data_IF_931972001386
#
_entry.id   IF_931972001386
#
_cell.length_a   1.000
_cell.length_b   1.000
_cell.length_c   1.000
_cell.angle_alpha   90.00
_cell.angle_beta   90.00
_cell.angle_gamma   90.00
#
_symmetry.space_group_name_H-M   'P 1'
#
loop_
_entity.id
_entity.type
_entity.pdbx_description
1 polymer ?
#
# COMPACT_ATOMS: atom_id res chain seq x y z
N UNK A 1 18.87 -4.50 31.87
CA UNK A 1 18.76 -4.44 30.60
C UNK A 1 18.84 -5.62 29.74
N UNK A 2 17.71 -5.76 29.20
CA UNK A 2 17.37 -6.98 28.03
C UNK A 2 18.32 -6.01 27.28
N UNK A 3 18.99 -7.10 26.32
CA UNK A 3 19.49 -6.66 24.99
C UNK A 3 18.50 -5.87 24.04
N UNK A 4 19.03 -5.13 22.95
CA UNK A 4 18.20 -4.95 21.89
C UNK A 4 17.68 -5.52 20.56
N UNK A 5 18.49 -6.60 20.54
CA UNK A 5 18.22 -7.60 19.90
C UNK A 5 16.60 -8.50 20.63
N UNK A 6 16.79 -8.72 21.64
CA UNK A 6 15.50 -9.12 22.10
C UNK A 6 14.57 -8.52 22.19
N UNK A 7 14.50 -6.77 22.37
CA UNK A 7 13.31 -6.04 22.22
C UNK A 7 13.00 -5.81 21.00
N UNK A 8 14.10 -5.92 19.32
CA UNK A 8 13.54 -5.77 18.25
C UNK A 8 12.62 -7.44 18.03
N UNK A 9 13.11 -8.40 18.40
CA UNK A 9 12.43 -9.46 17.95
C UNK A 9 10.98 -9.72 18.80
N UNK A 10 11.01 -9.10 19.59
CA UNK A 10 9.63 -9.20 20.42
C UNK A 10 8.29 -8.14 20.16
N UNK A 11 9.39 -6.75 19.79
CA UNK A 11 8.08 -6.10 18.92
C UNK A 11 7.82 -6.76 16.93
N UNK A 12 8.89 -7.42 16.70
CA UNK A 12 8.62 -7.72 15.32
C UNK A 12 7.19 -8.78 15.68
N UNK A 13 7.34 -9.53 16.67
CA UNK A 13 6.49 -10.81 17.59
C UNK A 13 5.16 -10.31 17.34
N UNK A 14 5.30 -9.26 18.38
CA UNK A 14 3.78 -8.72 18.73
C UNK A 14 2.94 -7.69 17.50
N UNK A 15 3.98 -7.46 16.66
CA UNK A 15 3.75 -6.33 15.31
C UNK A 15 3.02 -7.43 14.06
N UNK A 16 4.17 -8.75 13.92
CA UNK A 16 3.18 -10.16 13.22
C UNK A 16 1.81 -10.42 13.49
N UNK A 17 1.81 -10.81 14.93
CA UNK A 17 0.53 -10.92 15.47
C UNK A 17 -0.48 -10.00 15.43
N UNK A 18 -0.51 -8.68 15.33
CA UNK A 18 -1.07 -7.44 15.04
C UNK A 18 -1.39 -7.00 13.52
N UNK A 19 -0.51 -7.93 12.75
CA UNK A 19 -0.99 -7.99 11.39
C UNK A 19 -1.99 -8.79 10.48
N UNK A 20 -2.64 -9.11 11.60
CA UNK A 20 -3.86 -10.46 10.98
C UNK A 20 -4.64 -9.28 9.93
N UNK A 21 -5.06 -7.75 10.43
CA UNK A 21 -5.91 -7.38 9.28
C UNK A 21 -5.07 -6.94 7.92
N UNK A 22 -4.03 -7.49 7.38
CA UNK A 22 -3.27 -6.78 6.16
C UNK A 22 -3.95 -7.98 4.78
N UNK A 23 -3.94 -9.19 5.43
CA UNK A 23 -4.90 -9.91 3.67
C UNK A 23 -6.13 -9.72 3.97
N UNK A 24 -6.85 -8.47 4.47
CA UNK A 24 -8.04 -7.62 4.01
C UNK A 24 -7.79 -6.76 3.51
N UNK A 25 -6.56 -5.79 3.56
CA UNK A 25 -5.98 -5.11 2.40
C UNK A 25 -5.91 -5.84 1.46
N UNK A 26 -4.64 -6.85 1.10
CA UNK A 26 -4.38 -7.74 -0.39
C UNK A 26 -5.63 -8.45 -0.76
N UNK A 27 -6.63 -8.95 -0.27
CA UNK A 27 -7.83 -9.19 -0.56
C UNK A 27 -8.83 -8.28 -1.15
N UNK A 28 -8.84 -6.92 -0.67
CA UNK A 28 -9.19 -5.66 -1.27
C UNK A 28 -8.60 -5.33 -2.36
N UNK A 29 -7.23 -5.37 -2.52
CA UNK A 29 -6.73 -4.80 -3.62
C UNK A 29 -6.49 -6.29 -4.96
N UNK A 30 -6.86 -7.26 -4.63
CA UNK A 30 -6.85 -8.19 -6.01
C UNK A 30 -8.04 -7.98 -6.17
N UNK A 31 -9.59 -7.89 -5.45
CA UNK A 31 -10.78 -7.19 -6.23
C UNK A 31 -10.52 -6.31 -6.96
N UNK A 32 -10.04 -4.98 -6.00
CA UNK A 32 -10.02 -3.91 -6.89
C UNK A 32 -8.88 -3.88 -8.46
N UNK A 33 -8.29 -4.82 -8.46
CA UNK A 33 -7.66 -5.41 -9.74
C UNK A 33 -8.30 -5.79 -10.57
N UNK A 34 -8.88 -6.93 -10.38
CA UNK A 34 -9.88 -7.57 -11.16
C UNK A 34 -10.98 -6.69 -11.62
N UNK A 35 -11.40 -5.56 -10.96
CA UNK A 35 -12.72 -4.73 -11.04
C UNK A 35 -12.05 -3.88 -12.23
N UNK A 36 -10.85 -3.18 -12.17
CA UNK A 36 -10.33 -2.19 -12.85
C UNK A 36 -9.92 -3.03 -14.63
N UNK A 37 -9.49 -4.35 -13.94
CA UNK A 37 -8.84 -5.19 -15.30
C UNK A 37 -9.85 -5.17 -16.19
N UNK A 38 -11.41 -5.58 -15.95
CA UNK A 38 -12.42 -5.68 -16.73
C UNK A 38 -13.08 -4.42 -16.80
N UNK A 39 -12.86 -3.13 -16.36
CA UNK A 39 -13.06 -1.82 -16.97
C UNK A 39 -12.27 -1.77 -18.07
N UNK A 40 -10.75 -1.81 -18.24
CA UNK A 40 -10.00 -1.47 -19.29
C UNK A 40 -9.36 -2.86 -19.85
N UNK A 41 -10.62 -3.42 -20.41
CA UNK A 41 -10.45 -4.81 -21.42
C UNK A 41 -10.01 -4.28 -22.73
N UNK A 42 -8.78 -4.67 -22.99
CA UNK A 42 -8.47 -4.65 -24.75
C UNK A 42 -8.36 -3.37 -24.77
N UNK A 43 -7.42 -2.56 -24.25
CA UNK A 43 -7.12 -0.98 -24.56
C UNK A 43 -5.90 -0.98 -25.27
N UNK A 44 -4.88 -2.36 -25.42
CA UNK A 44 -3.51 -2.12 -25.73
C UNK A 44 -3.78 -2.42 -27.48
N UNK A 45 -5.00 -2.77 -27.76
CA UNK A 45 -4.81 -2.77 -29.43
C UNK A 45 -5.61 -1.98 -30.22
N UNK A 46 -5.70 -0.95 -29.80
CA UNK A 46 -6.06 0.31 -30.82
C UNK A 46 -5.61 1.88 -30.22
N UNK A 47 -4.63 1.85 -31.02
CA UNK A 47 -3.30 3.01 -30.70
C UNK A 47 -3.44 3.76 -32.31
N UNK A 48 -4.68 3.65 -32.91
CA UNK A 48 -5.06 4.11 -34.07
C UNK A 48 -5.20 5.60 -34.37
N UNK A 49 -6.10 6.41 -33.25
CA UNK A 49 -6.12 8.00 -32.91
C UNK A 49 -5.47 8.38 -31.58
N UNK A 50 -5.34 9.83 -31.48
CA UNK A 50 -4.45 10.12 -30.16
C UNK A 50 -5.52 10.53 -29.61
N UNK A 51 -6.72 10.08 -29.51
CA UNK A 51 -7.92 10.09 -28.57
C UNK A 51 -8.11 8.92 -27.79
N UNK A 52 -7.76 8.21 -28.71
CA UNK A 52 -7.54 6.15 -28.15
C UNK A 52 -6.09 6.33 -27.27
N UNK A 53 -4.99 6.84 -27.45
CA UNK A 53 -3.76 7.35 -26.60
C UNK A 53 -4.15 7.86 -25.27
N UNK A 54 -5.11 8.99 -25.28
CA UNK A 54 -5.61 10.07 -24.00
C UNK A 54 -6.00 9.33 -23.00
N UNK A 55 -7.20 8.15 -23.77
CA UNK A 55 -7.96 7.43 -23.08
C UNK A 55 -7.35 6.50 -22.61
N UNK A 56 -6.25 5.84 -23.10
CA UNK A 56 -5.32 5.20 -22.47
C UNK A 56 -4.20 5.59 -21.06
N UNK A 57 -3.37 6.71 -21.26
CA UNK A 57 -3.34 7.39 -20.32
C UNK A 57 -3.95 7.71 -19.51
N UNK A 58 -5.44 8.36 -19.57
CA UNK A 58 -6.18 9.00 -18.73
C UNK A 58 -6.42 7.75 -17.29
N UNK A 59 -6.64 6.45 -18.12
CA UNK A 59 -7.28 5.18 -17.39
C UNK A 59 -6.40 4.71 -16.48
N UNK A 60 -5.26 4.63 -17.35
CA UNK A 60 -3.59 3.91 -16.38
C UNK A 60 -3.64 4.82 -15.27
N UNK A 61 -3.38 6.31 -15.31
CA UNK A 61 -3.56 7.24 -14.46
C UNK A 61 -4.67 7.21 -13.13
N UNK A 62 -6.04 7.10 -13.49
CA UNK A 62 -6.66 6.50 -12.63
C UNK A 62 -6.93 5.63 -12.00
N UNK A 63 -6.53 4.34 -12.63
CA UNK A 63 -6.70 2.85 -12.06
C UNK A 63 -5.33 3.29 -10.57
N UNK A 64 -4.29 4.00 -11.39
CA UNK A 64 -3.34 4.11 -10.40
C UNK A 64 -3.85 4.91 -8.93
N UNK A 65 -4.39 5.95 -8.97
CA UNK A 65 -4.80 6.53 -7.93
C UNK A 65 -5.60 6.51 -7.24
N UNK A 66 -6.89 5.35 -8.05
CA UNK A 66 -7.59 4.85 -7.16
C UNK A 66 -7.32 3.52 -6.46
N UNK A 67 -6.34 2.78 -6.90
CA UNK A 67 -5.87 1.46 -6.02
C UNK A 67 -4.92 2.32 -4.98
N UNK A 68 -4.39 3.68 -5.31
CA UNK A 68 -3.59 4.04 -4.41
C UNK A 68 -4.42 4.92 -3.09
N UNK A 69 -5.26 5.70 -3.01
CA UNK A 69 -6.18 6.08 -2.38
C UNK A 69 -7.02 5.02 -1.57
N UNK A 70 -7.19 3.57 -1.96
CA UNK A 70 -8.14 2.50 -1.47
C UNK A 70 -6.70 1.81 -0.54
N UNK A 71 -5.43 1.54 -1.11
CA UNK A 71 -4.52 1.60 -0.03
C UNK A 71 -4.70 2.01 1.21
N UNK A 72 -4.47 3.19 0.95
CA UNK A 72 -4.00 4.13 2.05
C UNK A 72 -5.12 4.17 3.28
N UNK A 73 -6.24 4.46 3.08
CA UNK A 73 -7.27 4.05 3.54
C UNK A 73 -7.69 2.48 4.64
N UNK A 74 -7.08 1.53 3.80
CA UNK A 74 -6.99 0.71 4.60
C UNK A 74 -6.07 0.30 5.39
N UNK A 75 -5.14 1.14 5.18
CA UNK A 75 -3.56 1.35 6.21
C UNK A 75 -4.02 2.51 7.86
N UNK A 76 -4.62 2.90 7.48
CA UNK A 76 -5.27 4.05 8.72
C UNK A 76 -5.96 3.30 9.86
N UNK A 77 -6.44 2.21 9.83
CA UNK A 77 -7.29 2.19 11.08
C UNK A 77 -5.99 0.65 11.52
N UNK A 78 -5.29 0.07 10.65
CA UNK A 78 -4.29 -0.65 11.59
C UNK A 78 -3.39 0.15 12.29
N UNK A 79 -2.90 1.43 11.62
CA UNK A 79 -2.04 2.23 11.97
C UNK A 79 -2.58 2.86 13.70
N UNK A 80 -3.83 3.25 13.57
CA UNK A 80 -4.85 3.19 14.54
C UNK A 80 -4.52 2.33 15.79
N UNK A 81 -5.20 1.70 15.84
CA UNK A 81 -4.68 0.26 16.89
C UNK A 81 -3.66 -0.29 17.46
N UNK A 82 -2.42 0.07 16.33
CA UNK A 82 -1.38 0.41 17.19
C UNK A 82 -0.36 1.74 17.29
N UNK A 83 -1.02 2.54 17.50
CA UNK A 83 -0.68 3.42 18.13
C UNK A 83 -0.93 3.49 19.39
N UNK A 84 -2.28 3.43 19.63
CA UNK A 84 -2.95 3.16 21.12
C UNK A 84 -1.90 2.29 21.61
N UNK A 85 -1.68 1.15 21.24
CA UNK A 85 -1.05 -0.47 21.83
C UNK A 85 0.41 0.32 22.24
N UNK A 86 1.04 1.11 21.76
CA UNK A 86 2.37 1.70 21.61
C UNK A 86 2.02 2.67 22.43
N UNK A 87 1.67 3.34 23.07
CA UNK A 87 1.00 4.45 23.87
C UNK A 87 0.87 3.91 25.23
N UNK A 88 -0.11 2.70 25.78
CA UNK A 88 0.57 1.21 26.24
C UNK A 88 1.73 1.04 27.06
N UNK A 89 2.63 0.44 25.43
CA UNK A 89 3.84 -0.28 26.03
C UNK A 89 4.88 0.66 26.27
N UNK A 90 4.67 2.05 25.85
CA UNK A 90 5.77 2.75 26.21
C UNK A 90 5.58 3.73 27.70
N UNK A 91 4.43 3.89 28.20
CA UNK A 91 4.22 4.26 29.75
C UNK A 91 4.69 3.15 30.62
N UNK A 92 4.99 1.93 29.76
CA UNK A 92 5.72 0.57 31.15
C UNK A 92 7.02 0.68 30.66
N UNK A 93 7.92 1.62 29.89
CA UNK A 93 9.15 1.78 30.06
C UNK A 93 10.02 0.92 29.20
N UNK A 94 8.95 -0.18 28.36
CA UNK A 94 9.83 -1.31 27.53
C UNK A 94 10.26 -0.81 26.32
N UNK A 95 9.93 -0.01 25.71
CA UNK A 95 10.27 0.07 24.08
C UNK A 95 10.97 2.29 23.72
N UNK A 96 12.19 1.67 23.33
CA UNK A 96 11.86 3.31 22.50
C UNK A 96 11.41 3.15 20.96
N UNK A 97 11.47 4.60 20.75
CA UNK A 97 10.21 4.69 19.36
C UNK A 97 11.13 4.47 18.33
N UNK A 98 12.48 4.96 18.13
CA UNK A 98 13.50 4.17 16.75
C UNK A 98 13.28 2.99 16.21
N UNK A 99 13.58 1.90 17.17
CA UNK A 99 13.16 0.47 16.83
C UNK A 99 12.10 0.25 16.04
N UNK A 100 11.19 0.55 17.31
CA UNK A 100 9.46 0.30 16.57
C UNK A 100 9.64 0.87 15.20
N UNK A 101 9.62 2.32 14.92
CA UNK A 101 9.39 2.41 13.56
C UNK A 101 10.41 1.73 12.43
N UNK A 102 11.31 1.24 12.58
CA UNK A 102 12.29 0.70 11.56
C UNK A 102 11.49 -0.58 11.61
N UNK A 103 11.42 -1.60 12.68
CA UNK A 103 10.65 -2.57 12.78
C UNK A 103 8.96 -2.36 11.43
N UNK A 104 8.90 -1.68 12.07
CA UNK A 104 7.51 -1.25 11.12
C UNK A 104 7.73 -1.30 9.32
N UNK A 105 8.82 -0.39 9.17
CA UNK A 105 8.80 -0.48 7.53
C UNK A 105 9.54 -1.43 6.88
N UNK A 106 10.26 -2.21 7.76
CA UNK A 106 11.18 -3.14 7.39
C UNK A 106 9.88 -4.44 7.34
N UNK A 107 8.92 -4.88 8.28
CA UNK A 107 7.65 -5.41 7.91
C UNK A 107 7.27 -5.17 6.76
N UNK A 108 7.05 -4.32 6.46
CA UNK A 108 5.88 -3.39 5.59
C UNK A 108 5.93 -3.47 3.84
N UNK A 109 7.60 -3.13 3.81
CA UNK A 109 8.50 -3.05 2.60
C UNK A 109 7.83 -4.79 1.71
N UNK A 110 8.42 -5.94 2.06
CA UNK A 110 8.08 -7.08 1.47
C UNK A 110 6.45 -7.02 1.20
N UNK A 111 5.40 -6.92 1.69
CA UNK A 111 4.08 -6.75 2.11
C UNK A 111 3.42 -6.24 0.74
N UNK A 112 3.87 -4.82 0.72
CA UNK A 112 3.80 -3.83 -0.40
C UNK A 112 4.12 -4.65 -1.79
N UNK A 113 5.58 -4.95 -1.74
CA UNK A 113 6.12 -5.48 -3.15
C UNK A 113 5.25 -6.50 -3.74
N UNK A 114 5.05 -7.52 -2.64
CA UNK A 114 4.18 -8.98 -3.26
C UNK A 114 3.02 -8.13 -3.61
N UNK A 115 2.30 -7.55 -2.75
CA UNK A 115 0.95 -6.88 -3.40
C UNK A 115 0.87 -6.04 -4.40
N UNK A 116 1.58 -4.66 -4.57
CA UNK A 116 2.07 -4.33 -6.23
C UNK A 116 2.51 -5.25 -7.21
N UNK A 117 3.05 -6.58 -6.73
CA UNK A 117 3.77 -7.38 -7.68
C UNK A 117 2.69 -8.03 -8.44
N UNK A 118 1.37 -8.75 -7.50
CA UNK A 118 0.03 -9.45 -8.03
C UNK A 118 -1.06 -8.13 -8.71
N UNK A 119 -1.32 -7.08 -8.12
CA UNK A 119 -1.59 -6.17 -9.07
C UNK A 119 -1.21 -5.88 -10.43
N UNK A 120 0.10 -5.97 -10.43
CA UNK A 120 0.85 -5.16 -11.73
C UNK A 120 0.81 -6.55 -12.70
N UNK A 121 1.05 -8.04 -12.46
CA UNK A 121 0.10 -8.90 -13.10
C UNK A 121 -1.20 -8.95 -13.67
N UNK A 122 -1.85 -8.56 -12.67
CA UNK A 122 -3.11 -9.10 -13.15
C UNK A 122 -4.02 -7.83 -13.89
N UNK A 123 -2.92 -6.48 -13.88
CA UNK A 123 -3.63 -5.23 -14.17
C UNK A 123 -2.86 -5.34 -16.17
N UNK A 124 -1.55 -5.86 -15.95
CA UNK A 124 -0.83 -5.58 -16.94
C UNK A 124 -1.11 -6.92 -18.04
N UNK A 125 -2.05 -8.00 -17.74
CA UNK A 125 -2.38 -9.19 -18.22
C UNK A 125 -3.80 -8.90 -19.08
N UNK A 126 -4.82 -8.02 -18.53
CA UNK A 126 -5.82 -7.62 -18.54
C UNK A 126 -5.65 -6.34 -19.56
N UNK A 127 -4.79 -5.77 -19.62
CA UNK A 127 -4.51 -4.72 -21.05
C UNK A 127 -4.39 -4.67 -22.12
N UNK A 128 -3.69 -6.03 -21.73
CA UNK A 128 -3.46 -6.92 -23.42
C UNK A 128 -1.82 -6.26 -23.76
N UNK A 129 -0.87 -5.44 -22.86
CA UNK A 129 0.34 -4.71 -23.27
C UNK A 129 1.52 -5.75 -23.79
N UNK A 130 2.47 -5.68 -24.68
CA UNK A 130 3.46 -6.00 -25.59
C UNK A 130 4.04 -6.86 -24.14
N UNK A 131 4.31 -8.21 -24.23
CA UNK A 131 4.78 -8.81 -23.34
C UNK A 131 6.34 -8.53 -23.14
N UNK A 132 6.75 -7.39 -23.56
CA UNK A 132 8.31 -7.32 -23.10
C UNK A 132 8.74 -7.28 -21.62
N UNK A 133 9.95 -8.43 -21.16
CA UNK A 133 10.31 -7.72 -19.96
C UNK A 133 10.49 -6.67 -19.35
N UNK A 134 11.64 -5.92 -20.06
CA UNK A 134 11.61 -4.74 -19.56
C UNK A 134 10.90 -3.82 -19.56
N UNK A 135 9.58 -3.27 -20.09
CA UNK A 135 8.69 -2.71 -20.10
C UNK A 135 7.54 -3.25 -18.92
N UNK A 136 7.48 -4.28 -18.34
CA UNK A 136 6.99 -5.20 -17.37
C UNK A 136 7.49 -4.60 -16.06
N UNK A 137 8.93 -4.65 -16.41
CA UNK A 137 9.75 -4.51 -15.05
C UNK A 137 9.74 -3.25 -14.40
N UNK A 138 9.48 -2.16 -15.75
CA UNK A 138 9.68 -1.09 -15.24
C UNK A 138 7.92 -0.55 -14.95
N UNK A 139 7.14 -1.29 -15.42
CA UNK A 139 5.92 -0.93 -14.85
C UNK A 139 5.86 -1.26 -13.75
N UNK A 140 6.32 -2.39 -13.05
CA UNK A 140 5.82 -3.02 -11.57
C UNK A 140 6.70 -1.95 -10.87
N UNK A 141 8.32 -1.59 -10.95
CA UNK A 141 8.85 -0.51 -10.18
C UNK A 141 7.93 0.94 -10.15
N UNK A 142 7.41 1.49 -11.03
CA UNK A 142 6.79 2.56 -11.03
C UNK A 142 5.68 2.15 -9.66
N UNK A 143 4.82 1.40 -10.10
CA UNK A 143 3.96 0.90 -9.73
C UNK A 143 4.21 0.54 -8.02
N UNK A 144 4.85 0.05 -7.83
CA UNK A 144 5.76 -0.10 -6.51
C UNK A 144 6.07 1.35 -5.49
N UNK A 145 6.78 2.28 -6.43
CA UNK A 145 7.14 3.50 -5.42
C UNK A 145 6.05 4.03 -5.14
N UNK A 146 4.80 4.28 -6.64
CA UNK A 146 3.34 4.92 -6.34
C UNK A 146 3.02 4.19 -4.82
N UNK A 147 2.20 2.99 -4.57
CA UNK A 147 2.06 2.45 -3.79
C UNK A 147 2.53 2.80 -2.14
N UNK A 148 4.25 2.71 -2.27
CA UNK A 148 4.89 3.33 -1.23
C UNK A 148 4.43 4.62 -0.72
N UNK A 149 4.56 5.45 -1.79
CA UNK A 149 4.35 6.74 -1.55
C UNK A 149 2.85 7.26 -1.02
N UNK A 150 1.61 6.75 -1.49
CA UNK A 150 0.70 6.62 -0.76
C UNK A 150 0.75 6.14 0.52
N UNK A 151 0.88 4.96 1.36
CA UNK A 151 1.13 4.10 2.22
C UNK A 151 1.91 4.99 3.00
N UNK A 152 3.10 5.65 2.91
CA UNK A 152 3.38 6.92 3.91
C UNK A 152 2.69 8.27 3.81
N UNK A 153 1.92 8.32 3.01
CA UNK A 153 1.26 9.75 3.17
C UNK A 153 0.00 9.48 4.69
N UNK A 154 -0.41 7.78 4.22
CA UNK A 154 -1.86 7.41 5.14
C UNK A 154 -0.71 7.49 6.55
N UNK A 155 0.26 7.31 6.42
CA UNK A 155 0.87 6.99 7.84
C UNK A 155 1.03 8.52 8.31
N UNK A 156 1.66 8.82 7.95
CA UNK A 156 2.00 10.85 8.34
C UNK A 156 0.56 11.08 8.87
N UNK A 157 -0.72 10.93 7.54
CA UNK A 157 -2.33 11.43 7.92
C UNK A 157 -2.46 11.29 9.15
N UNK A 158 -2.18 9.92 9.90
CA UNK A 158 -3.09 9.38 10.61
C UNK A 158 -2.27 9.52 12.02
N UNK A 159 -0.69 10.33 11.87
CA UNK A 159 0.07 10.77 13.08
C UNK A 159 0.08 11.97 13.42
N UNK A 160 -0.41 13.24 12.39
CA UNK A 160 -0.61 14.23 12.50
C UNK A 160 -2.10 14.44 13.42
N UNK A 161 -3.35 13.65 12.73
CA UNK A 161 -4.19 13.78 13.15
C UNK A 161 -4.62 12.91 14.71
N UNK A 162 -5.69 13.35 15.94
CA UNK A 162 -6.23 13.44 16.88
C UNK A 162 -6.92 11.91 16.58
N UNK A 163 -7.54 11.68 15.61
CA UNK A 163 -8.82 11.05 15.86
C UNK A 163 -8.81 10.42 14.24
N UNK A 164 -8.81 8.74 13.79
CA UNK A 164 -8.85 8.09 12.81
C UNK A 164 -9.86 8.80 12.05
N UNK A 165 -11.25 9.21 12.27
CA UNK A 165 -12.00 9.71 11.49
C UNK A 165 -11.58 10.90 10.82
N UNK A 166 -11.24 11.67 11.15
CA UNK A 166 -10.05 12.67 10.67
C UNK A 166 -8.92 12.94 9.88
N UNK A 167 -8.61 11.52 10.43
CA UNK A 167 -7.27 11.18 9.37
C UNK A 167 -7.59 10.51 8.02
N UNK A 168 -9.08 10.03 8.06
CA UNK A 168 -9.68 9.14 6.87
C UNK A 168 -10.37 10.70 5.98
N UNK A 169 -10.83 11.71 6.89
CA UNK A 169 -11.10 12.78 5.98
C UNK A 169 -10.06 13.77 5.52
N UNK A 170 -9.15 13.52 5.96
CA UNK A 170 -7.42 14.46 5.59
C UNK A 170 -7.16 14.08 4.40
N UNK A 171 -6.79 12.16 4.48
CA UNK A 171 -6.59 11.53 3.35
C UNK A 171 -7.38 11.12 2.29
N UNK A 172 -8.14 11.83 2.32
CA UNK A 172 -9.28 11.74 1.27
C UNK A 172 -9.65 13.03 0.44
N UNK A 173 -8.75 14.18 1.30
CA UNK A 173 -9.32 15.52 0.95
C UNK A 173 -7.80 16.04 -0.66
N UNK A 174 -7.06 14.84 -0.20
CA UNK A 174 -5.81 15.20 -1.47
C UNK A 174 -5.75 13.31 -2.23
#
# INVERSE_FOLDING_TARGET
MPSLLMETKLVILAQSARHCSEPVSFLSTTVISVWFGTMFWDLGGKYSSRQDLFNAMGSIYNAVLFVGVQNSASVQPVVAIERTAFYRERAAGMYSALPYALAQVIIELPYVFVQAKSYSVIVYAMMGFEWTLHKFFWYVFFMYFTLRYFTFYGMMTVAVTPNHLVASVVASAF
#
